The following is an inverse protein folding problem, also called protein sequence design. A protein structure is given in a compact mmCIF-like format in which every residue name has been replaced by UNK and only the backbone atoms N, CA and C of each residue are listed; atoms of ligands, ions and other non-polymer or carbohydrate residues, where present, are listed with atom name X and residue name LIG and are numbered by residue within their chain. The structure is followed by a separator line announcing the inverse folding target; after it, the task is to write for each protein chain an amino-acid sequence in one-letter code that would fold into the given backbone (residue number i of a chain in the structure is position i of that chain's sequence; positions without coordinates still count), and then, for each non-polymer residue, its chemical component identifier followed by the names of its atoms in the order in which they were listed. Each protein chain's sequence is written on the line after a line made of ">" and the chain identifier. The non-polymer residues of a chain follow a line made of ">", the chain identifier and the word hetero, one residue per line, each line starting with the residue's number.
data_IF_714251840748
#
_entry.id   IF_714251840748
#
_cell.length_a   1.000
_cell.length_b   1.000
_cell.length_c   1.000
_cell.angle_alpha   90.00
_cell.angle_beta   90.00
_cell.angle_gamma   90.00
#
_symmetry.space_group_name_H-M   'P 1'
#
loop_
_entity.id
_entity.type
_entity.pdbx_description
1 polymer ?
#
# COMPACT_ATOMS: atom_id res chain seq x y z
N UNK A 1 12.32 15.65 7.72
CA UNK A 1 13.02 15.05 7.45
C UNK A 1 14.43 15.76 7.70
N UNK A 2 15.62 15.06 8.52
CA UNK A 2 16.90 15.55 9.01
C UNK A 2 17.33 16.55 7.44
N UNK A 3 17.38 16.30 6.14
CA UNK A 3 17.84 17.27 4.72
C UNK A 3 16.81 17.89 5.13
N UNK A 4 15.97 18.37 5.75
CA UNK A 4 15.12 19.80 5.55
C UNK A 4 16.26 21.03 6.12
N UNK A 5 15.91 22.06 5.39
CA UNK A 5 16.85 23.23 5.79
C UNK A 5 17.22 23.58 7.73
N UNK A 6 15.29 23.64 8.06
CA UNK A 6 15.08 23.50 9.70
C UNK A 6 16.36 22.62 10.61
N UNK A 7 15.93 21.09 9.96
CA UNK A 7 16.88 20.17 10.56
C UNK A 7 18.36 20.53 10.84
N UNK A 8 18.85 20.60 9.12
CA UNK A 8 20.21 21.16 9.11
C UNK A 8 20.61 22.54 9.96
N UNK A 9 19.96 23.06 10.13
CA UNK A 9 20.12 24.26 11.21
C UNK A 9 20.34 23.84 12.49
N UNK A 10 19.79 22.95 13.30
CA UNK A 10 19.54 22.33 14.53
C UNK A 10 20.94 21.24 14.48
N UNK A 11 21.59 20.32 13.48
CA UNK A 11 22.64 19.32 13.37
C UNK A 11 23.73 20.36 13.41
N UNK A 12 23.59 21.58 12.44
CA UNK A 12 25.00 22.48 12.79
C UNK A 12 24.93 23.36 14.24
N UNK A 13 23.62 23.35 14.81
CA UNK A 13 23.93 24.37 16.10
C UNK A 13 25.23 23.67 17.36
N UNK A 14 25.15 21.91 17.37
CA UNK A 14 25.57 20.69 17.95
C UNK A 14 26.90 19.91 17.43
N UNK A 15 27.49 20.57 16.96
CA UNK A 15 28.79 20.32 16.43
C UNK A 15 29.87 19.18 16.43
N UNK A 16 29.28 18.79 18.27
CA UNK A 16 30.19 18.08 18.78
C UNK A 16 28.82 16.48 18.98
N UNK A 17 27.87 16.81 19.17
CA UNK A 17 26.76 15.62 18.98
C UNK A 17 27.00 14.55 17.78
N UNK A 18 26.53 13.77 18.13
CA UNK A 18 26.57 12.33 17.18
C UNK A 18 25.26 12.01 16.98
N UNK A 19 24.51 11.86 15.68
CA UNK A 19 23.19 12.23 15.13
C UNK A 19 23.17 10.57 14.29
N UNK A 20 21.95 10.10 14.66
CA UNK A 20 21.45 9.01 14.18
C UNK A 20 19.77 9.12 13.49
N UNK A 21 19.70 8.90 12.58
CA UNK A 21 18.85 9.28 11.95
C UNK A 21 18.03 7.67 11.78
N UNK A 22 16.68 7.86 12.23
CA UNK A 22 16.20 6.19 11.87
C UNK A 22 14.73 6.95 10.74
N UNK A 23 14.69 6.02 9.77
CA UNK A 23 13.75 6.33 8.95
C UNK A 23 13.34 4.65 8.10
N UNK A 24 11.98 4.64 7.75
CA UNK A 24 10.80 3.69 6.96
C UNK A 24 11.56 3.27 5.54
N UNK A 25 11.91 5.07 5.10
CA UNK A 25 12.35 5.57 3.81
C UNK A 25 13.13 6.83 3.12
N UNK A 26 14.44 5.59 3.60
CA UNK A 26 15.83 6.24 3.29
C UNK A 26 15.92 6.83 1.99
N UNK A 27 15.14 7.14 1.41
CA UNK A 27 15.33 7.79 0.18
C UNK A 27 14.06 8.83 -0.36
N UNK A 28 14.32 9.96 -0.64
CA UNK A 28 13.48 11.00 -0.52
C UNK A 28 12.89 11.26 -1.87
N UNK A 29 11.39 11.64 -2.00
CA UNK A 29 11.22 12.00 -3.26
C UNK A 29 11.61 12.97 -4.12
N UNK A 30 12.28 13.91 -3.71
CA UNK A 30 13.27 15.48 -4.21
C UNK A 30 14.42 14.42 -4.78
N UNK A 31 14.95 12.97 -4.41
CA UNK A 31 16.23 12.86 -4.41
C UNK A 31 17.46 13.22 -4.22
N UNK A 32 16.97 13.89 -3.05
CA UNK A 32 18.50 14.05 -2.00
C UNK A 32 18.86 13.30 -1.45
N UNK A 33 19.96 13.19 -1.03
CA UNK A 33 21.00 12.29 -0.23
C UNK A 33 20.65 12.14 1.20
N UNK A 34 20.32 10.96 2.01
CA UNK A 34 20.28 11.54 3.16
C UNK A 34 21.44 12.02 4.05
N UNK A 35 21.39 12.73 4.75
CA UNK A 35 22.94 13.01 5.66
C UNK A 35 23.89 12.16 6.11
N UNK A 36 24.65 11.71 6.19
CA UNK A 36 25.55 10.54 7.06
C UNK A 36 25.66 9.16 6.21
N UNK A 37 26.43 8.38 6.96
CA UNK A 37 26.48 6.80 6.19
C UNK A 37 25.70 6.22 6.89
N UNK A 38 24.77 4.99 5.93
CA UNK A 38 24.19 4.28 6.13
C UNK A 38 24.88 3.17 6.94
N UNK A 39 24.44 3.20 8.44
CA UNK A 39 24.84 1.92 9.27
C UNK A 39 24.67 0.84 9.67
N UNK A 40 22.82 0.56 9.17
CA UNK A 40 22.04 -0.44 9.27
C UNK A 40 20.75 -0.74 8.33
N UNK A 41 20.57 -1.53 7.69
CA UNK A 41 19.44 -1.62 7.05
C UNK A 41 17.98 -2.80 7.31
N UNK A 42 17.28 -2.62 7.99
CA UNK A 42 16.05 -4.03 8.01
C UNK A 42 15.49 -3.85 6.76
N UNK A 43 14.93 -4.93 6.24
CA UNK A 43 14.52 -5.36 4.69
C UNK A 43 13.14 -5.65 5.89
N UNK A 44 11.86 -4.98 4.68
CA UNK A 44 10.31 -5.23 5.20
C UNK A 44 10.17 -6.76 4.91
N UNK A 45 10.71 -7.15 4.25
CA UNK A 45 10.32 -9.15 3.85
C UNK A 45 10.38 -9.83 5.35
N UNK A 46 11.84 -9.24 5.62
CA UNK A 46 12.56 -10.05 7.04
C UNK A 46 11.22 -9.32 7.87
N UNK A 47 11.19 -8.23 7.93
CA UNK A 47 10.15 -7.80 9.02
C UNK A 47 8.53 -8.46 9.16
N UNK A 48 8.47 -9.00 8.04
CA UNK A 48 6.93 -9.92 7.91
C UNK A 48 6.96 -10.89 8.38
N UNK A 49 8.09 -11.49 8.01
CA UNK A 49 8.73 -13.00 8.44
C UNK A 49 9.01 -12.92 10.61
N UNK A 50 9.43 -11.94 10.53
CA UNK A 50 9.54 -12.09 12.29
C UNK A 50 8.29 -11.16 12.84
N UNK A 51 7.33 -10.91 12.40
CA UNK A 51 5.85 -10.13 12.79
C UNK A 51 5.68 -9.02 13.62
N UNK A 52 7.20 -8.25 12.91
CA UNK A 52 7.04 -6.79 13.06
C UNK A 52 6.51 -6.38 12.51
N UNK A 53 5.87 -6.62 11.49
CA UNK A 53 5.05 -5.76 10.34
C UNK A 53 4.03 -6.86 9.76
N UNK A 54 2.55 -6.25 9.53
CA UNK A 54 1.63 -7.02 8.52
C UNK A 54 2.12 -7.65 7.46
N UNK A 55 2.17 -9.22 7.23
CA UNK A 55 2.20 -9.70 5.61
C UNK A 55 1.16 -9.03 4.78
N UNK A 56 1.58 -8.69 3.75
CA UNK A 56 0.91 -6.99 2.62
C UNK A 56 0.69 -8.45 1.43
N UNK A 57 -0.43 -7.44 1.06
CA UNK A 57 -1.13 -8.45 -0.54
C UNK A 57 -1.48 -7.42 -1.19
N UNK A 58 -1.02 -6.97 -2.57
CA UNK A 58 -1.61 -6.15 -3.45
C UNK A 58 -2.91 -6.45 -3.85
N UNK A 59 -3.96 -5.72 -4.07
CA UNK A 59 -5.09 -6.58 -5.07
C UNK A 59 -5.36 -5.23 -6.23
N UNK A 60 -5.10 -5.47 -7.44
CA UNK A 60 -4.96 -4.31 -8.85
C UNK A 60 -6.09 -4.82 -9.54
N UNK A 61 -7.16 -3.99 -9.77
CA UNK A 61 -8.41 -3.93 -10.54
C UNK A 61 -8.14 -3.79 -12.39
N UNK A 62 -7.96 -4.77 -13.17
CA UNK A 62 -7.61 -4.88 -14.42
C UNK A 62 -9.26 -5.09 -14.95
N UNK A 63 -9.24 -3.91 -15.91
CA UNK A 63 -10.81 -3.82 -16.37
C UNK A 63 -10.33 -4.45 -17.78
N UNK A 64 -11.17 -4.98 -18.49
CA UNK A 64 -11.70 -5.56 -19.91
C UNK A 64 -11.45 -4.53 -20.99
N UNK A 65 -12.11 -3.48 -20.51
CA UNK A 65 -12.88 -2.11 -21.28
C UNK A 65 -13.25 -1.16 -20.06
N UNK A 66 -11.89 0.35 -20.49
CA UNK A 66 -12.94 1.35 -20.26
C UNK A 66 -12.95 2.89 -21.21
N UNK A 67 -14.45 3.08 -20.94
CA UNK A 67 -14.85 4.50 -21.62
C UNK A 67 -14.47 5.53 -20.86
N UNK A 68 -14.07 6.54 -21.67
CA UNK A 68 -13.55 7.79 -21.33
C UNK A 68 -14.76 8.70 -22.59
N UNK A 69 -15.14 9.53 -21.77
CA UNK A 69 -15.93 10.39 -22.15
C UNK A 69 -15.37 12.20 -22.08
N UNK A 70 -14.83 12.82 -22.85
CA UNK A 70 -14.28 14.48 -23.24
C UNK A 70 -14.89 15.42 -24.12
N UNK A 71 -15.86 16.19 -23.66
CA UNK A 71 -16.22 16.95 -24.47
C UNK A 71 -17.26 16.82 -25.35
N UNK A 72 -17.72 15.39 -25.24
CA UNK A 72 -19.01 14.77 -25.73
C UNK A 72 -18.54 13.73 -26.87
N UNK A 73 -17.67 13.70 -26.79
CA UNK A 73 -16.80 12.27 -27.55
C UNK A 73 -16.83 11.52 -26.45
N UNK A 74 -16.84 9.64 -27.35
CA UNK A 74 -16.39 8.51 -25.95
C UNK A 74 -15.58 7.76 -27.04
N UNK A 75 -14.14 7.27 -26.01
CA UNK A 75 -13.37 6.74 -26.70
C UNK A 75 -12.87 5.43 -25.46
N UNK A 76 -13.28 4.01 -26.27
CA UNK A 76 -13.33 3.15 -25.47
C UNK A 76 -11.89 2.50 -25.80
N UNK A 77 -11.26 2.00 -24.34
CA UNK A 77 -9.43 1.43 -24.42
C UNK A 77 -9.52 0.02 -23.42
N UNK A 78 -9.43 -0.85 -24.85
CA UNK A 78 -8.70 -1.97 -24.22
C UNK A 78 -7.73 -2.51 -22.98
N UNK A 79 -7.46 -3.03 -22.16
CA UNK A 79 -6.63 -3.62 -21.15
C UNK A 79 -5.09 -3.24 -21.96
N UNK A 80 -4.78 -3.83 -23.02
CA UNK A 80 -3.52 -3.59 -23.37
C UNK A 80 -3.29 -1.74 -23.62
N UNK A 81 -4.32 -1.25 -24.12
CA UNK A 81 -4.04 0.26 -24.70
C UNK A 81 -4.22 0.73 -23.12
N UNK A 82 -5.02 0.23 -22.02
CA UNK A 82 -4.75 1.09 -20.35
C UNK A 82 -3.22 0.89 -20.00
N UNK A 83 -2.71 -0.56 -20.63
CA UNK A 83 -1.41 -0.57 -19.91
C UNK A 83 -0.30 0.00 -20.54
N UNK A 84 -0.51 0.87 -21.50
CA UNK A 84 0.16 1.69 -22.29
C UNK A 84 -0.05 3.19 -21.96
N UNK A 85 -1.64 3.27 -21.40
CA UNK A 85 -2.04 4.89 -21.62
C UNK A 85 -1.60 5.27 -19.61
N UNK A 86 -1.41 4.27 -19.10
CA UNK A 86 -1.64 4.70 -17.15
C UNK A 86 -0.40 5.56 -16.83
N UNK A 87 0.56 5.45 -17.82
CA UNK A 87 1.50 6.60 -17.55
C UNK A 87 1.40 8.34 -18.19
N UNK A 88 0.18 7.97 -18.21
CA UNK A 88 -0.49 9.55 -18.84
C UNK A 88 -1.11 9.87 -17.61
N UNK A 89 -0.86 11.69 -17.54
CA UNK A 89 -1.50 12.26 -16.44
C UNK A 89 -2.84 12.87 -16.60
N UNK A 90 -3.47 12.51 -17.62
CA UNK A 90 -4.62 12.82 -17.76
C UNK A 90 -5.62 12.10 -18.21
N UNK A 91 -4.98 10.17 -18.03
CA UNK A 91 -5.81 9.24 -17.81
C UNK A 91 -5.79 8.90 -16.33
N UNK A 92 -4.68 8.55 -15.69
CA UNK A 92 -4.54 8.50 -14.35
C UNK A 92 -5.70 9.41 -13.28
N UNK A 93 -5.86 10.37 -13.91
CA UNK A 93 -6.84 11.66 -13.30
C UNK A 93 -8.08 11.27 -13.51
N UNK A 94 -8.28 10.66 -14.82
CA UNK A 94 -9.74 10.42 -15.59
C UNK A 94 -9.97 9.07 -14.48
N UNK A 95 -9.31 8.03 -14.50
CA UNK A 95 -9.45 6.36 -13.89
C UNK A 95 -10.24 7.09 -12.21
N UNK A 96 -8.93 8.01 -11.41
CA UNK A 96 -8.78 8.46 -10.00
C UNK A 96 -10.62 9.20 -9.97
N UNK A 97 -11.06 9.85 -10.68
CA UNK A 97 -12.37 10.60 -10.83
C UNK A 97 -13.62 9.93 -11.18
N UNK A 98 -12.87 8.71 -11.98
CA UNK A 98 -14.43 8.16 -12.03
C UNK A 98 -15.00 7.60 -11.15
N UNK A 99 -16.16 7.81 -10.66
CA UNK A 99 -17.15 6.68 -9.93
C UNK A 99 -17.16 5.31 -10.11
N UNK A 100 -17.18 5.01 -11.23
CA UNK A 100 -17.39 3.28 -11.60
C UNK A 100 -15.74 2.98 -11.12
N UNK A 101 -14.74 3.35 -11.42
CA UNK A 101 -13.87 2.81 -11.39
C UNK A 101 -13.44 2.97 -9.63
N UNK A 102 -13.92 4.01 -8.90
CA UNK A 102 -13.84 4.12 -7.35
C UNK A 102 -14.86 3.14 -6.95
N UNK A 103 -15.94 2.86 -7.29
CA UNK A 103 -17.05 1.79 -6.55
C UNK A 103 -16.16 0.27 -6.89
N UNK A 104 -15.48 0.14 -8.37
CA UNK A 104 -14.61 -1.62 -7.69
C UNK A 104 -13.52 -1.60 -6.84
N UNK A 105 -12.56 -0.48 -6.81
CA UNK A 105 -11.87 -0.34 -5.27
C UNK A 105 -12.27 -0.62 -4.23
N UNK A 106 -13.61 0.32 -4.14
CA UNK A 106 -14.04 0.12 -3.28
C UNK A 106 -14.86 -0.95 -2.43
N UNK A 107 -15.52 -1.73 -3.66
CA UNK A 107 -16.10 -3.03 -3.66
C UNK A 107 -14.94 -4.23 -3.02
N UNK A 108 -13.82 -4.47 -3.54
CA UNK A 108 -12.84 -4.84 -3.25
C UNK A 108 -12.24 -4.89 -1.95
N UNK A 109 -11.92 -3.51 -1.30
CA UNK A 109 -11.54 -3.16 -0.21
C UNK A 109 -12.77 -3.55 0.91
N UNK A 110 -13.94 -3.78 1.20
CA UNK A 110 -14.89 -4.12 1.55
C UNK A 110 -14.53 -5.68 1.25
N UNK A 111 -14.66 -6.13 0.54
CA UNK A 111 -14.45 -8.01 0.05
C UNK A 111 -13.15 -8.00 1.99
N UNK A 112 -12.48 -7.49 1.07
CA UNK A 112 -10.95 -7.71 1.78
C UNK A 112 -11.56 -7.08 3.43
N UNK A 113 -11.93 -5.88 3.89
CA UNK A 113 -12.45 -5.80 5.29
C UNK A 113 -13.34 -7.27 5.96
N UNK A 114 -13.84 -7.06 5.30
CA UNK A 114 -15.07 -8.28 5.42
C UNK A 114 -14.40 -10.10 5.60
N UNK A 115 -13.69 -10.37 4.82
CA UNK A 115 -13.18 -11.40 4.90
C UNK A 115 -12.14 -11.40 6.37
N UNK A 116 -11.41 -10.47 6.51
CA UNK A 116 -10.68 -10.28 7.72
C UNK A 116 -11.21 -10.33 8.74
N UNK A 117 -12.50 -9.89 9.10
CA UNK A 117 -13.22 -9.28 10.16
C UNK A 117 -14.00 -10.80 10.34
N UNK A 118 -14.28 -11.57 9.24
CA UNK A 118 -15.16 -12.96 9.60
C UNK A 118 -14.05 -14.14 10.09
N UNK A 119 -12.50 -13.98 9.58
CA UNK A 119 -11.40 -14.99 10.10
C UNK A 119 -11.26 -14.65 11.37
N UNK A 120 -10.86 -13.23 12.26
CA UNK A 120 -10.67 -13.61 12.93
C UNK A 120 -11.41 -12.82 14.42
N UNK A 121 -12.31 -12.29 13.83
CA UNK A 121 -13.28 -11.59 14.84
C UNK A 121 -13.23 -10.24 15.34
N UNK A 122 -11.42 -9.71 14.77
CA UNK A 122 -11.01 -8.25 15.31
C UNK A 122 -11.69 -7.12 14.24
N UNK A 123 -11.66 -6.16 15.10
CA UNK A 123 -12.35 -4.97 14.29
C UNK A 123 -11.33 -4.22 13.43
N UNK A 124 -11.26 -5.05 12.25
CA UNK A 124 -9.98 -4.29 10.91
C UNK A 124 -11.15 -3.21 10.58
N UNK A 125 -9.87 -2.21 9.83
CA UNK A 125 -10.94 -0.85 9.46
C UNK A 125 -9.67 -0.84 7.95
N UNK A 126 -10.39 0.25 7.09
CA UNK A 126 -9.99 0.87 5.55
C UNK A 126 -8.89 2.28 5.79
N UNK A 127 -7.84 2.06 5.35
CA UNK A 127 -7.42 3.70 5.03
C UNK A 127 -7.87 3.56 3.93
N UNK A 128 -8.44 4.63 3.46
CA UNK A 128 -8.67 5.12 1.90
C UNK A 128 -7.28 6.35 1.36
N UNK A 129 -7.32 6.73 0.24
CA UNK A 129 -6.34 8.06 -0.28
C UNK A 129 -7.23 8.49 -1.11
N UNK A 130 -7.20 9.84 -0.91
CA UNK A 130 -8.17 10.61 -2.18
C UNK A 130 -6.73 11.70 -2.84
N UNK A 131 -7.48 12.10 -4.14
CA UNK A 131 -6.43 13.20 -4.66
C UNK A 131 -7.03 14.72 -4.30
N UNK A 132 -8.50 14.90 -3.59
CA UNK A 132 -8.78 16.71 -3.07
C UNK A 132 -9.65 15.92 -2.19
N UNK A 133 -10.00 17.67 -1.33
CA UNK A 133 -11.41 16.45 -0.47
C UNK A 133 -12.79 16.57 -1.16
N UNK A 134 -12.92 16.99 -2.58
CA UNK A 134 -13.95 17.00 -2.92
C UNK A 134 -14.19 15.26 -3.23
N UNK A 135 -13.09 14.87 -3.98
CA UNK A 135 -12.95 13.26 -4.03
C UNK A 135 -12.82 12.51 -2.51
N UNK A 136 -12.32 12.73 -1.63
CA UNK A 136 -12.31 12.47 -0.65
C UNK A 136 -13.91 12.41 -0.13
N UNK A 137 -14.69 13.29 -0.27
CA UNK A 137 -16.38 13.00 0.27
C UNK A 137 -17.31 12.48 -0.85
N UNK A 138 -16.53 11.90 -2.34
CA UNK A 138 -17.08 11.28 -3.14
C UNK A 138 -16.92 10.02 -2.29
N UNK A 139 -15.56 9.63 -2.38
CA UNK A 139 -15.25 7.98 -1.85
C UNK A 139 -15.88 7.74 -0.22
N UNK A 140 -15.72 8.76 0.05
CA UNK A 140 -16.54 8.76 1.64
C UNK A 140 -18.17 8.20 1.26
N UNK A 141 -18.87 9.03 0.50
CA UNK A 141 -20.45 8.39 0.08
C UNK A 141 -20.43 7.28 -0.56
N UNK A 142 -19.54 6.57 -1.47
CA UNK A 142 -19.48 5.27 -1.83
C UNK A 142 -19.19 4.51 -1.04
N UNK A 143 -18.96 4.18 0.33
CA UNK A 143 -18.31 3.89 1.45
C UNK A 143 -19.70 3.43 2.13
N UNK A 144 -20.49 4.81 2.33
CA UNK A 144 -21.67 5.07 2.79
C UNK A 144 -22.58 4.03 2.16
N UNK A 145 -22.73 4.39 0.98
CA UNK A 145 -23.59 3.29 0.22
C UNK A 145 -23.49 2.18 0.36
N UNK A 146 -21.93 1.34 0.86
CA UNK A 146 -22.03 0.05 0.87
C UNK A 146 -22.45 -0.28 2.57
N UNK A 147 -22.98 0.72 2.89
CA UNK A 147 -23.38 0.56 4.90
C UNK A 147 -22.52 0.29 5.84
N UNK A 148 -20.72 1.00 5.11
CA UNK A 148 -19.74 1.57 6.40
C UNK A 148 -19.99 2.66 6.78
N UNK A 149 -19.38 2.70 7.93
CA UNK A 149 -19.34 4.33 8.31
C UNK A 149 -17.82 5.17 8.31
N UNK A 150 -18.27 5.79 7.29
CA UNK A 150 -17.09 6.62 6.84
C UNK A 150 -17.05 8.05 7.37
N UNK A 151 -15.89 8.31 7.65
CA UNK A 151 -15.38 9.73 7.41
C UNK A 151 -14.12 10.29 6.96
N UNK A 152 -14.68 11.44 6.29
CA UNK A 152 -13.30 11.68 6.10
C UNK A 152 -11.78 13.02 6.93
N UNK A 153 -10.88 12.90 6.75
CA UNK A 153 -10.07 13.89 7.04
C UNK A 153 -8.91 14.42 5.89
N UNK A 154 -8.50 15.81 6.90
CA UNK A 154 -7.82 16.54 5.53
C UNK A 154 -7.16 18.05 6.25
N UNK A 155 -6.25 18.82 5.58
CA UNK A 155 -5.79 19.98 6.87
C UNK A 155 -6.54 20.97 6.72
N UNK A 156 -7.70 20.66 5.74
CA UNK A 156 -8.53 22.19 6.04
C UNK A 156 -9.04 22.25 7.43
N UNK A 157 -9.70 20.43 7.77
CA UNK A 157 -10.43 20.55 8.73
C UNK A 157 -9.92 21.17 9.96
N UNK A 158 -10.54 22.10 11.10
CA UNK A 158 -10.08 21.76 12.56
C UNK A 158 -10.20 21.61 12.91
N UNK A 159 -8.77 21.39 14.26
CA UNK A 159 -8.06 21.22 14.90
C UNK A 159 -9.15 19.73 15.73
N UNK A 160 -10.57 20.71 16.44
CA UNK A 160 -10.61 20.03 17.30
C UNK A 160 -12.02 18.61 16.39
N UNK A 161 -11.72 18.88 14.67
CA UNK A 161 -12.57 18.16 13.88
C UNK A 161 -11.47 17.09 13.67
N UNK A 162 -10.67 17.04 13.36
CA UNK A 162 -9.67 16.32 13.01
C UNK A 162 -9.51 14.88 14.43
N UNK A 163 -9.36 15.79 15.81
CA UNK A 163 -9.30 15.07 17.24
C UNK A 163 -10.51 13.87 17.10
N UNK A 164 -11.69 14.82 16.70
CA UNK A 164 -13.08 14.11 16.86
C UNK A 164 -12.58 12.72 16.24
N UNK A 165 -12.69 12.98 14.60
CA UNK A 165 -12.58 11.74 13.50
C UNK A 165 -11.79 10.73 14.13
N UNK A 166 -10.15 11.27 14.59
CA UNK A 166 -9.16 10.18 15.03
C UNK A 166 -9.66 9.58 16.01
N UNK A 167 -10.42 10.18 17.41
CA UNK A 167 -11.15 9.34 18.23
C UNK A 167 -12.23 8.54 17.65
N UNK A 168 -12.79 9.02 16.88
CA UNK A 168 -14.19 7.87 16.44
C UNK A 168 -12.92 6.58 15.60
N UNK A 169 -12.11 6.88 14.97
CA UNK A 169 -11.25 5.69 14.55
C UNK A 169 -11.09 5.14 15.43
N UNK A 170 -10.51 5.38 16.58
CA UNK A 170 -9.83 4.41 17.64
C UNK A 170 -10.73 3.86 18.79
N UNK A 171 -11.84 4.61 18.72
CA UNK A 171 -13.22 3.78 19.41
C UNK A 171 -13.99 2.68 18.36
N UNK A 172 -13.51 2.33 17.27
CA UNK A 172 -13.70 1.42 16.37
C UNK A 172 -15.57 2.07 15.68
N UNK A 173 -15.38 3.17 15.84
CA UNK A 173 -16.88 3.96 15.70
C UNK A 173 -17.31 4.41 14.22
N UNK A 174 -16.18 4.30 13.40
CA UNK A 174 -16.29 4.53 12.09
C UNK A 174 -14.89 2.95 11.33
N UNK A 175 -15.65 2.63 10.39
CA UNK A 175 -15.03 1.40 9.24
C UNK A 175 -13.94 1.67 8.58
N UNK A 176 -13.96 3.16 7.87
CA UNK A 176 -13.13 3.64 6.70
C UNK A 176 -12.79 4.91 7.03
N UNK A 177 -11.43 5.28 6.94
CA UNK A 177 -11.02 6.72 6.93
C UNK A 177 -10.56 7.43 5.50
N UNK A 178 -11.00 8.35 4.93
CA UNK A 178 -10.65 8.40 3.65
C UNK A 178 -9.61 10.00 4.09
N UNK A 179 -8.40 10.09 3.66
CA UNK A 179 -7.78 10.90 3.68
C UNK A 179 -7.17 11.17 2.73
N UNK A 180 -6.67 13.30 2.97
CA UNK A 180 -6.31 13.97 1.37
C UNK A 180 -4.72 14.13 2.10
N UNK A 181 -3.54 13.59 2.06
CA UNK A 181 -2.59 13.68 2.53
C UNK A 181 -2.25 14.30 3.77
N UNK A 182 -2.83 13.71 4.83
CA UNK A 182 -3.20 13.88 6.09
C UNK A 182 -2.51 13.24 7.37
N UNK A 183 -2.45 11.68 6.96
CA UNK A 183 -2.39 10.80 8.30
C UNK A 183 -1.08 11.21 8.17
N UNK A 184 -0.46 12.12 8.87
CA UNK A 184 0.71 12.92 9.05
C UNK A 184 1.91 11.63 9.46
N UNK A 185 3.07 11.91 9.84
CA UNK A 185 4.49 11.20 11.01
C UNK A 185 3.25 10.89 12.10
N UNK A 186 3.69 9.35 12.28
CA UNK A 186 2.89 9.14 14.01
C UNK A 186 1.93 9.16 14.43
N UNK A 187 1.04 8.69 13.50
CA UNK A 187 -0.60 8.13 13.68
C UNK A 187 -0.30 6.50 13.13
N UNK A 188 -0.57 6.14 14.67
CA UNK A 188 -0.30 4.37 14.66
C UNK A 188 -1.42 3.63 15.09
N UNK A 189 -2.15 2.77 14.32
CA UNK A 189 -3.33 2.33 14.41
C UNK A 189 -3.53 0.95 13.98
N UNK A 190 -3.39 -0.31 14.81
CA UNK A 190 -2.89 -1.20 14.20
C UNK A 190 -4.19 -1.77 13.90
N UNK A 191 -5.35 -1.34 14.30
CA UNK A 191 -6.16 -2.08 12.83
C UNK A 191 -6.90 -1.66 11.88
N UNK A 192 -6.09 -0.49 11.35
CA UNK A 192 -6.14 -0.44 9.80
C UNK A 192 -5.20 -1.45 9.09
N UNK A 193 -6.25 -2.23 8.36
CA UNK A 193 -5.66 -3.60 7.58
C UNK A 193 -5.64 -3.61 6.47
N UNK A 194 -6.45 -2.71 5.67
CA UNK A 194 -6.98 -2.27 4.06
C UNK A 194 -6.44 -1.21 4.05
N UNK A 195 -5.47 -0.68 2.29
CA UNK A 195 -5.17 0.23 2.37
C UNK A 195 -6.27 0.57 0.89
N UNK A 196 -7.03 1.34 0.33
CA UNK A 196 -7.40 1.54 -0.94
C UNK A 196 -7.11 2.67 -1.08
N UNK A 197 -6.37 2.44 -2.60
CA UNK A 197 -5.73 3.87 -3.01
C UNK A 197 -6.47 4.47 -4.27
N UNK A 198 -6.94 5.35 -4.42
CA UNK A 198 -7.64 6.29 -5.22
C UNK A 198 -7.26 7.25 -6.11
N UNK A 199 -5.73 7.53 -5.68
CA UNK A 199 -5.02 8.21 -6.47
C UNK A 199 -3.95 7.71 -6.63
N UNK A 200 -3.05 8.26 -7.96
CA UNK A 200 -1.93 8.06 -8.63
C UNK A 200 -1.29 8.68 -7.32
N UNK A 201 0.08 7.92 -7.39
CA UNK A 201 1.11 8.36 -6.73
C UNK A 201 2.44 8.61 -7.72
N UNK A 202 3.25 9.70 -7.62
CA UNK A 202 4.54 10.01 -8.36
C UNK A 202 5.61 9.28 -7.25
N UNK A 203 5.57 8.95 -6.70
CA UNK A 203 7.20 8.83 -6.19
C UNK A 203 6.99 7.94 -4.94
N UNK A 204 7.99 6.91 -4.94
CA UNK A 204 7.73 5.66 -3.78
C UNK A 204 7.23 5.80 -2.23
N UNK A 205 8.07 7.34 -2.12
CA UNK A 205 8.05 7.83 -0.14
C UNK A 205 6.59 8.15 0.50
N UNK A 206 6.12 8.98 -0.51
CA UNK A 206 4.61 8.88 -0.09
C UNK A 206 3.98 7.50 -0.03
N UNK A 207 4.13 6.70 -1.73
CA UNK A 207 3.37 5.33 -1.50
C UNK A 207 3.38 4.58 -0.60
N UNK A 208 4.63 4.33 0.44
CA UNK A 208 4.95 3.54 1.33
C UNK A 208 5.11 4.25 2.52
N UNK A 209 4.82 5.58 3.01
CA UNK A 209 3.92 5.94 4.15
C UNK A 209 2.61 5.74 4.26
N UNK A 210 1.71 5.95 2.93
CA UNK A 210 0.71 5.87 3.19
C UNK A 210 0.36 4.03 3.12
N UNK A 211 0.68 3.09 2.81
CA UNK A 211 0.88 1.69 2.82
C UNK A 211 1.44 1.30 4.00
N UNK A 212 2.65 1.58 4.63
CA UNK A 212 3.28 1.61 5.94
C UNK A 212 2.39 1.66 7.16
N UNK A 213 0.62 2.24 6.76
CA UNK A 213 -0.08 2.48 8.05
C UNK A 213 -0.62 1.12 8.17
N UNK A 214 -1.08 0.38 7.15
CA UNK A 214 -1.83 -1.14 7.29
C UNK A 214 -0.96 -2.11 7.48
N UNK A 215 0.01 -1.88 7.91
CA UNK A 215 0.95 -2.39 7.91
C UNK A 215 1.99 -2.63 9.75
N UNK A 216 1.45 -2.20 9.85
CA UNK A 216 1.46 -1.90 11.85
C UNK A 216 0.99 -3.43 12.20
N UNK A 217 1.45 -4.13 12.89
CA UNK A 217 1.00 -5.76 13.97
C UNK A 217 -0.01 -5.30 14.73
N UNK A 218 -1.23 -6.47 14.60
CA UNK A 218 -2.11 -6.61 15.58
C UNK A 218 -1.51 -7.40 17.18
N UNK A 219 -0.93 -8.59 16.69
CA UNK A 219 -0.06 -9.43 17.43
C UNK A 219 1.11 -9.21 17.03
N UNK A 220 1.79 -8.84 18.33
CA UNK A 220 3.48 -8.76 18.21
C UNK A 220 3.65 -9.97 18.33
N UNK A 221 5.28 -10.12 17.04
CA UNK A 221 6.23 -11.48 17.49
C UNK A 221 5.08 -13.17 16.79
N UNK A 222 3.82 -12.90 16.46
CA UNK A 222 3.15 -13.35 15.72
C UNK A 222 3.39 -13.53 13.86
N UNK A 223 4.31 -14.00 13.47
CA UNK A 223 4.01 -13.40 11.55
C UNK A 223 2.71 -14.37 10.90
N UNK A 224 2.34 -15.21 12.36
CA UNK A 224 1.19 -16.13 11.33
C UNK A 224 0.23 -15.74 11.89
N UNK A 225 -0.36 -15.05 12.72
CA UNK A 225 -1.76 -14.55 13.52
C UNK A 225 -2.40 -13.93 11.86
N UNK A 226 -3.84 -14.27 11.82
CA UNK A 226 -4.46 -13.74 10.52
C UNK A 226 -4.76 -12.14 10.94
N UNK A 227 -4.38 -11.97 12.38
CA UNK A 227 -4.83 -10.45 12.65
C UNK A 227 -3.69 -9.58 11.45
N UNK A 228 -2.33 -9.92 11.17
CA UNK A 228 -1.54 -9.99 10.96
C UNK A 228 -0.92 -9.70 9.58
N UNK A 229 -2.78 -9.79 8.73
CA UNK A 229 -2.74 -10.06 7.87
C UNK A 229 -2.96 -8.17 6.78
N UNK A 230 -2.43 -7.55 5.96
CA UNK A 230 -2.70 -6.22 5.07
C UNK A 230 -3.06 -6.23 3.58
N UNK A 231 -4.15 -5.51 3.18
CA UNK A 231 -4.12 -5.38 2.02
C UNK A 231 -3.94 -4.07 1.31
N UNK A 232 -3.43 -3.59 0.14
CA UNK A 232 -3.40 -2.54 -0.59
C UNK A 232 -4.12 -2.67 -2.01
N UNK A 233 -5.62 -1.99 -2.13
CA UNK A 233 -6.22 -2.09 -3.37
C UNK A 233 -6.17 -0.98 -4.13
N UNK A 234 -6.22 -1.37 -5.37
CA UNK A 234 -5.69 -0.40 -6.33
C UNK A 234 -6.55 -0.62 -7.77
N UNK A 235 -6.14 0.31 -8.88
CA UNK A 235 -6.67 0.24 -10.01
C UNK A 235 -5.39 0.17 -10.69
N UNK A 236 -5.41 -0.60 -11.92
CA UNK A 236 -4.37 -0.81 -12.95
C UNK A 236 -4.19 0.77 -13.05
N UNK A 237 -4.91 1.52 -13.76
CA UNK A 237 -4.76 3.01 -14.51
C UNK A 237 -4.06 4.12 -13.93
N UNK A 238 -4.30 3.66 -12.53
CA UNK A 238 -3.75 4.95 -11.48
C UNK A 238 -2.22 4.70 -11.06
N UNK A 239 -1.58 3.79 -12.02
CA UNK A 239 -0.35 3.37 -12.22
C UNK A 239 0.42 3.06 -11.00
N UNK A 240 -0.13 2.58 -9.88
CA UNK A 240 0.33 2.25 -8.64
C UNK A 240 0.78 0.90 -8.42
N UNK A 241 0.98 0.39 -9.48
CA UNK A 241 1.36 -0.91 -9.52
C UNK A 241 3.11 -0.96 -9.70
N UNK A 242 3.58 0.32 -10.29
CA UNK A 242 5.00 0.27 -10.58
C UNK A 242 5.54 1.34 -9.33
N UNK A 243 4.80 1.64 -8.33
CA UNK A 243 5.56 2.03 -6.79
C UNK A 243 5.22 0.62 -6.62
N UNK A 244 4.49 -0.27 -5.99
CA UNK A 244 4.73 -1.35 -5.74
C UNK A 244 5.98 -2.47 -6.08
N UNK A 245 6.59 -2.58 -7.30
CA UNK A 245 7.39 -3.05 -8.03
C UNK A 245 8.27 -2.37 -7.49
N UNK A 246 8.82 -1.05 -7.38
CA UNK A 246 10.01 -0.28 -7.10
C UNK A 246 9.92 -0.52 -5.35
N UNK A 247 8.78 -0.67 -4.63
CA UNK A 247 9.17 -1.27 -3.38
C UNK A 247 9.50 -2.03 -3.33
N UNK A 248 9.25 -3.55 -4.01
CA UNK A 248 9.88 -5.08 -3.86
C UNK A 248 11.25 -4.83 -3.98
N UNK A 249 11.45 -4.20 -5.19
CA UNK A 249 13.05 -3.94 -5.64
C UNK A 249 14.30 -3.26 -4.75
N UNK A 250 13.47 -2.38 -3.78
CA UNK A 250 14.03 -1.54 -3.28
C UNK A 250 14.77 -2.78 -1.75
N UNK A 251 13.15 -3.31 -1.22
CA UNK A 251 13.63 -4.51 -0.27
C UNK A 251 14.30 -5.53 -0.79
N UNK A 252 14.49 -5.82 -2.02
CA UNK A 252 15.71 -7.26 -2.49
C UNK A 252 16.71 -6.31 -2.43
N UNK A 253 17.11 -4.99 -2.61
CA UNK A 253 18.24 -4.33 -2.68
C UNK A 253 18.77 -4.17 -1.24
N UNK A 254 18.06 -3.85 -0.42
CA UNK A 254 18.63 -4.25 1.29
C UNK A 254 18.85 -5.46 1.58
N UNK A 255 18.41 -6.26 1.59
CA UNK A 255 18.53 -7.57 1.35
C UNK A 255 19.87 -8.43 1.15
N UNK A 256 20.13 -7.73 0.15
CA UNK A 256 21.63 -7.82 -0.62
C UNK A 256 22.54 -7.23 0.38
N UNK A 257 22.44 -5.87 0.54
CA UNK A 257 23.47 -4.86 1.70
C UNK A 257 23.58 -5.96 3.08
N UNK A 258 22.54 -5.72 3.19
CA UNK A 258 22.84 -6.86 4.73
C UNK A 258 23.16 -8.33 4.39
N UNK A 259 23.28 -9.00 3.42
CA UNK A 259 23.97 -10.04 3.10
C UNK A 259 25.50 -9.54 2.97
N UNK A 260 25.80 -8.77 2.42
CA UNK A 260 27.16 -8.25 2.42
C UNK A 260 27.62 -7.77 3.43
N UNK A 261 27.12 -7.03 4.00
CA UNK A 261 27.30 -7.22 5.76
C UNK A 261 28.16 -8.28 6.53
N UNK A 262 26.82 -9.11 6.68
CA UNK A 262 27.16 -10.50 7.02
C UNK A 262 28.61 -11.55 6.44
N UNK A 263 28.86 -10.97 5.25
CA UNK A 263 30.20 -12.01 5.05
C UNK A 263 31.39 -10.76 4.79
N UNK A 264 31.55 -10.00 5.52
CA UNK A 264 32.44 -8.92 5.71
C UNK A 264 32.46 -7.74 4.17
N UNK A 265 31.69 -8.05 2.93
CA UNK A 265 31.76 -7.14 2.23
C UNK A 265 31.48 -5.57 2.65
N UNK A 266 32.31 -4.46 2.49
CA UNK A 266 31.75 -2.97 2.36
C UNK A 266 30.69 -3.03 1.26
N UNK A 267 29.68 -1.82 1.94
CA UNK A 267 28.74 -1.62 0.94
C UNK A 267 29.30 -0.23 0.07
N UNK A 268 29.31 -0.86 -1.11
CA UNK A 268 29.34 0.13 -2.53
C UNK A 268 27.99 1.05 -2.27
N UNK A 269 28.01 2.21 -2.08
CA UNK A 269 26.62 3.06 -2.47
C UNK A 269 26.55 3.41 -3.87
N UNK A 270 25.92 2.50 -4.61
CA UNK A 270 25.74 2.80 -5.68
C UNK A 270 23.84 3.57 -5.96
N UNK A 271 24.14 4.63 -6.06
CA UNK A 271 23.10 5.60 -5.83
C UNK A 271 22.48 5.27 -7.55
N UNK A 272 21.58 4.87 -7.61
CA UNK A 272 20.67 5.04 -9.12
C UNK A 272 20.41 6.57 -9.28
N UNK A 273 20.40 7.29 -10.35
CA UNK A 273 19.75 8.44 -10.93
C UNK A 273 18.93 8.32 -11.51
N UNK A 274 17.17 7.75 -11.22
CA UNK A 274 16.44 8.34 -12.16
C UNK A 274 16.41 9.96 -12.24
N UNK A 275 16.45 9.70 -13.78
CA UNK A 275 16.03 10.75 -14.48
C UNK A 275 15.09 10.80 -15.36
N UNK A 276 13.44 11.34 -15.11
CA UNK A 276 12.74 11.80 -16.24
C UNK A 276 11.66 12.75 -15.49
N UNK A 277 11.74 14.01 -16.40
CA UNK A 277 10.50 14.94 -16.36
C UNK A 277 10.31 14.69 -17.22
N UNK A 278 8.81 14.71 -17.26
CA UNK A 278 8.11 14.95 -18.59
C UNK A 278 6.76 16.04 -18.53
N UNK A 279 6.87 17.45 -18.84
CA UNK A 279 6.21 18.06 -19.06
C UNK A 279 6.80 18.51 -20.41
N UNK A 280 5.42 17.54 -21.30
CA UNK A 280 5.48 18.23 -22.76
C UNK A 280 4.18 17.55 -23.46
N UNK A 281 3.13 16.86 -23.11
CA UNK A 281 1.83 16.70 -23.91
C UNK A 281 0.32 16.91 -23.11
N UNK A 282 0.37 17.68 -22.47
CA UNK A 282 -0.89 17.57 -21.25
C UNK A 282 -1.75 18.55 -21.66
N UNK A 283 -2.19 19.26 -23.22
CA UNK A 283 -2.85 20.11 -22.97
C UNK A 283 -4.18 19.63 -23.98
N UNK A 284 -4.43 17.81 -24.17
CA UNK A 284 -6.08 17.72 -24.87
C UNK A 284 -7.12 17.17 -24.16
N UNK A 285 -6.89 16.79 -23.35
CA UNK A 285 -7.25 15.73 -22.28
C UNK A 285 -7.37 16.02 -21.01
N UNK A 286 -7.02 17.21 -20.27
CA UNK A 286 -7.23 17.29 -18.98
C UNK A 286 -8.77 17.52 -18.61
N UNK A 287 -9.77 16.95 -18.76
CA UNK A 287 -11.38 17.15 -18.99
C UNK A 287 -11.99 15.63 -18.64
N UNK A 288 -10.77 14.70 -19.29
CA UNK A 288 -11.56 13.44 -19.41
C UNK A 288 -11.44 13.01 -18.44
N UNK A 289 -12.82 11.99 -18.12
CA UNK A 289 -13.41 11.20 -17.34
C UNK A 289 -13.62 10.04 -17.18
N UNK A 290 -12.93 8.44 -16.73
CA UNK A 290 -13.67 7.15 -17.09
C UNK A 290 -15.45 7.72 -16.75
N UNK A 291 -16.04 6.58 -17.66
CA UNK A 291 -17.87 6.82 -17.43
C UNK A 291 -18.01 6.07 -17.07
N UNK A 292 -17.79 4.71 -17.95
CA UNK A 292 -17.94 3.12 -17.32
C UNK A 292 -16.79 2.57 -17.69
N UNK A 293 -16.22 1.00 -16.82
CA UNK A 293 -16.03 0.04 -16.71
C UNK A 293 -16.23 -1.06 -16.80
N UNK A 294 -15.62 -1.89 -17.56
CA UNK A 294 -16.11 -3.84 -17.26
C UNK A 294 -15.04 -3.96 -16.94
N UNK A 295 -15.12 -4.44 -15.70
CA UNK A 295 -14.18 -5.25 -14.74
C UNK A 295 -13.71 -6.33 -15.51
N UNK A 296 -12.43 -6.99 -15.53
CA UNK A 296 -12.46 -8.59 -15.87
C UNK A 296 -12.07 -8.97 -14.63
N UNK A 297 -10.53 -8.83 -13.65
CA UNK A 297 -10.40 -9.03 -12.97
C UNK A 297 -9.59 -8.54 -11.88
N UNK A 298 -9.03 -9.31 -10.77
CA UNK A 298 -8.38 -8.62 -9.70
C UNK A 298 -6.98 -9.38 -9.71
N UNK A 299 -6.07 -8.63 -9.68
CA UNK A 299 -4.47 -9.62 -9.98
C UNK A 299 -3.80 -9.16 -8.67
N UNK A 300 -4.16 -10.36 -8.11
CA UNK A 300 -3.18 -10.25 -6.42
C UNK A 300 -2.09 -10.23 -6.26
N UNK A 301 -1.13 -9.68 -5.95
CA UNK A 301 0.34 -9.74 -5.73
C UNK A 301 0.72 -10.38 -4.34
N UNK A 302 1.68 -10.94 -3.84
CA UNK A 302 2.06 -10.75 -2.43
C UNK A 302 2.99 -10.78 -2.36
N UNK A 303 3.63 -9.21 -0.90
CA UNK A 303 4.65 -8.89 -1.29
C UNK A 303 5.96 -10.22 -0.80
N UNK A 304 5.66 -11.25 -0.03
CA UNK A 304 6.47 -12.71 -0.30
C UNK A 304 5.98 -13.15 -0.98
N UNK A 305 6.20 -13.67 -2.41
CA UNK A 305 5.78 -13.93 -3.60
C UNK A 305 6.59 -15.82 -3.00
N UNK A 306 6.01 -16.86 -2.95
CA UNK A 306 6.60 -18.14 -3.46
C UNK A 306 7.49 -18.20 -4.24
N UNK A 307 7.20 -17.94 -5.38
CA UNK A 307 8.16 -18.06 -7.03
C UNK A 307 9.16 -16.98 -6.95
N UNK A 308 9.43 -16.62 -5.96
CA UNK A 308 10.86 -15.44 -6.11
C UNK A 308 11.52 -15.88 -4.91
N UNK A 309 12.75 -16.53 -5.88
CA UNK A 309 13.88 -17.30 -5.36
C UNK A 309 14.27 -16.54 -4.15
N UNK A 310 14.61 -15.30 -4.66
CA UNK A 310 15.21 -14.12 -3.82
C UNK A 310 14.69 -14.15 -2.47
N UNK A 311 13.36 -13.98 -2.30
CA UNK A 311 12.25 -14.01 -0.82
C UNK A 311 12.15 -15.54 -0.33
N UNK A 312 13.06 -16.43 -0.81
CA UNK A 312 12.91 -17.98 -0.32
C UNK A 312 13.81 -17.78 0.40
N UNK A 313 15.00 -17.52 -0.59
CA UNK A 313 16.45 -17.64 -0.01
C UNK A 313 16.67 -16.91 1.30
N UNK A 314 15.86 -16.06 1.63
CA UNK A 314 15.99 -14.90 2.47
C UNK A 314 15.42 -15.31 4.01
N UNK A 315 14.05 -15.96 3.34
CA UNK A 315 13.15 -16.52 4.40
C UNK A 315 13.87 -18.01 5.33
N UNK A 316 14.92 -18.76 4.44
CA UNK A 316 15.52 -20.03 5.01
C UNK A 316 16.53 -19.13 5.88
N UNK A 317 17.35 -18.41 5.53
CA UNK A 317 18.31 -17.45 6.20
C UNK A 317 18.08 -16.58 7.32
N UNK A 318 16.80 -16.55 7.60
CA UNK A 318 16.46 -15.45 8.53
C UNK A 318 16.16 -16.14 9.68
N UNK A 319 16.65 -15.28 10.98
CA UNK A 319 17.00 -16.04 12.00
C UNK A 319 15.63 -15.75 13.01
N UNK A 320 15.06 -16.81 13.48
CA UNK A 320 13.91 -16.25 14.26
C UNK A 320 14.17 -16.22 15.76
N UNK A 321 13.07 -15.51 16.64
CA UNK A 321 13.59 -15.08 18.30
C UNK A 321 14.45 -16.13 19.01
N UNK A 322 14.39 -17.55 18.78
CA UNK A 322 15.05 -18.69 18.86
C UNK A 322 16.88 -18.38 18.88
N UNK A 323 17.19 -17.74 17.75
CA UNK A 323 18.79 -17.53 16.95
C UNK A 323 18.94 -18.53 15.86
N UNK A 324 18.19 -19.24 15.77
CA UNK A 324 17.96 -20.42 14.67
C UNK A 324 17.16 -19.54 12.86
N UNK A 325 17.45 -20.20 11.76
CA UNK A 325 17.13 -20.23 10.48
C UNK A 325 16.75 -21.15 10.56
N UNK A 326 15.17 -21.22 8.89
CA UNK A 326 14.61 -22.22 8.91
C UNK A 326 15.70 -23.02 8.58
N UNK A 327 16.85 -22.52 8.03
CA UNK A 327 17.57 -23.54 7.29
C UNK A 327 18.44 -24.17 8.60
N UNK A 328 19.27 -23.51 9.71
CA UNK A 328 19.57 -24.33 10.78
C UNK A 328 18.51 -25.21 10.96
N UNK A 329 17.29 -25.75 10.60
CA UNK A 329 16.08 -26.06 10.80
C UNK A 329 15.87 -27.46 10.57
N UNK A 330 16.65 -27.71 9.06
CA UNK A 330 16.33 -28.19 8.30
C UNK A 330 15.58 -27.82 7.14
N UNK A 331 15.12 -27.29 7.14
CA UNK A 331 13.73 -26.42 6.07
C UNK A 331 14.62 -25.96 5.02
N UNK A 332 13.71 -26.75 3.76
CA UNK A 332 14.19 -26.59 2.37
C UNK A 332 13.42 -25.85 1.88
N UNK A 333 13.91 -24.90 0.79
CA UNK A 333 13.60 -24.15 0.04
C UNK A 333 12.28 -24.66 -0.92
N UNK A 334 12.25 -25.87 -1.27
CA UNK A 334 10.62 -26.68 -1.84
C UNK A 334 9.84 -26.69 -0.99
N UNK A 335 10.07 -26.72 0.55
CA UNK A 335 9.03 -27.36 1.95
C UNK A 335 8.43 -25.90 2.17
N UNK A 336 9.61 -24.65 2.24
CA UNK A 336 9.05 -23.00 2.38
C UNK A 336 7.96 -22.79 1.03
N UNK A 337 8.48 -23.18 -0.13
CA UNK A 337 7.66 -22.75 -1.09
C UNK A 337 6.45 -23.42 -1.13
N UNK A 338 6.40 -24.49 -0.67
CA UNK A 338 4.64 -25.16 -0.32
C UNK A 338 3.95 -24.98 0.84
N UNK A 339 4.38 -24.15 1.49
CA UNK A 339 3.85 -23.83 2.80
C UNK A 339 3.26 -22.19 2.41
N UNK A 340 4.06 -21.78 1.25
CA UNK A 340 3.99 -20.43 0.69
C UNK A 340 2.29 -20.65 -0.22
N UNK A 341 2.87 -21.36 -1.26
CA UNK A 341 1.49 -21.75 -2.30
C UNK A 341 0.32 -22.02 -1.33
N UNK A 342 0.63 -23.03 -0.61
CA UNK A 342 -0.89 -23.66 0.34
C UNK A 342 -1.53 -22.33 0.78
N UNK A 343 -0.71 -21.23 1.68
CA UNK A 343 -1.51 -20.14 1.95
C UNK A 343 -2.04 -19.23 0.86
N UNK A 344 -1.63 -19.21 -0.44
CA UNK A 344 -1.97 -18.74 -1.59
C UNK A 344 -3.20 -19.33 -1.88
N UNK A 345 -3.36 -20.46 -1.81
CA UNK A 345 -4.50 -21.29 -2.24
C UNK A 345 -5.66 -20.84 -1.55
N UNK A 346 -5.96 -20.73 -0.06
CA UNK A 346 -6.36 -20.18 0.61
C UNK A 346 -6.89 -19.15 0.67
N UNK A 347 -5.47 -18.07 0.10
CA UNK A 347 -6.23 -16.39 -0.42
C UNK A 347 -6.90 -16.65 -1.70
N UNK A 348 -7.02 -17.42 -2.17
CA UNK A 348 -7.42 -17.30 -3.69
C UNK A 348 -8.79 -18.29 -3.80
N UNK A 349 -9.14 -18.84 -2.71
CA UNK A 349 -9.96 -19.84 -2.83
C UNK A 349 -11.40 -18.46 -3.22
N UNK A 350 -12.26 -18.46 -4.15
CA UNK A 350 -13.72 -17.67 -4.22
C UNK A 350 -14.11 -18.33 -3.07
N UNK A 351 -14.55 -17.05 -2.73
CA UNK A 351 -15.55 -17.23 -1.47
C UNK A 351 -17.19 -17.70 -2.15
N UNK A 352 -17.07 -18.86 -2.68
CA UNK A 352 -18.07 -19.37 -3.65
C UNK A 352 -19.73 -19.59 -2.19
N UNK A 353 -20.56 -18.54 -3.23
CA UNK A 353 -21.82 -18.56 -2.26
C UNK A 353 -22.49 -18.93 -1.57
N UNK A 354 -22.59 -18.21 -0.82
CA UNK A 354 -23.37 -17.77 0.32
C UNK A 354 -24.89 -17.21 -0.57
N UNK A 355 -25.40 -18.24 -0.43
CA UNK A 355 -27.00 -17.47 -1.26
C UNK A 355 -27.50 -16.65 -0.08
N UNK A 356 -27.19 -15.11 -1.12
CA UNK A 356 -28.37 -14.40 -0.66
C UNK A 356 -29.98 -14.61 -0.42
N UNK A 357 -30.57 -14.78 0.94
CA UNK A 357 -31.77 -15.47 0.80
C UNK A 357 -32.00 -14.25 0.98
N UNK A 358 -33.08 -13.99 -0.15
CA UNK A 358 -34.27 -12.86 0.16
C UNK A 358 -34.83 -12.65 1.54
N UNK A 359 -34.41 -11.20 1.60
CA UNK A 359 -35.56 -11.16 3.36
C UNK A 359 -36.91 -10.72 2.93
N UNK A 360 -37.50 -11.58 3.36
CA UNK A 360 -39.47 -11.40 3.54
C UNK A 360 -39.63 -10.49 4.09
N UNK A 361 -40.20 -9.38 3.42
CA UNK A 361 -41.17 -8.69 3.80
C UNK A 361 -42.05 -8.92 4.67
N UNK A 362 -41.95 -8.70 5.80
CA UNK A 362 -43.31 -9.05 6.64
C UNK A 362 -44.16 -7.76 6.51
N UNK A 363 -45.30 -7.74 6.74
CA UNK A 363 -46.52 -6.89 6.59
C UNK A 363 -46.57 -6.36 7.72
#
# INVERSE_FOLDING_TARGET
>A
HVAAESWQKVVRAFPQARFVSLTATPFRADNKELLGDLIYRYPFARAMLNGYIKHIVSASAHPAEITFTARGDSDTYTLDQILELKEEAWFRRGVALSDECNRHIAEKAVEKLQSLRAATGFPHQIAASAMSIDHADQVRAIFQEMGLQAETIHSNLPDDRKAAVLAKLRNNQIDVIVQVAMLGEGFDHPPLSVAAIFRPYRSLSPYIQFVGRVMRTVDLNDPNSPNNQGYVVSHVGLNNEEQWDEFRDLDAQDQQIVRGWARGEGADSTGRNGNGDPEQVAQRFDDAVAQDERLSHFLNRSFLDPNDNRVIEEMLDAKGPGGFSFRDLGITADVLRAQLAHRKEHEEEPADSVPVQPQVRRQ
#
